data_IF_092275324698
#
_entry.id   IF_092275324698
#
_cell.length_a   1.000
_cell.length_b   1.000
_cell.length_c   1.000
_cell.angle_alpha   90.00
_cell.angle_beta   90.00
_cell.angle_gamma   90.00
#
_symmetry.space_group_name_H-M   'P 1'
#
loop_
_entity.id
_entity.type
_entity.pdbx_description
1 polymer ?
#
# COMPACT_ATOMS: atom_id res chain seq x y z
N UNK A 1 -23.31 -34.83 18.03
CA UNK A 1 -21.90 -35.21 17.16
C UNK A 1 -21.18 -34.60 15.38
N UNK A 2 -22.33 -34.02 14.79
CA UNK A 2 -22.11 -33.66 13.80
C UNK A 2 -21.85 -32.13 13.17
N UNK A 3 -21.54 -31.41 14.43
CA UNK A 3 -21.60 -29.58 14.83
C UNK A 3 -20.16 -29.83 15.36
N UNK A 4 -19.00 -30.71 15.59
CA UNK A 4 -18.43 -30.08 16.20
C UNK A 4 -17.03 -30.45 14.60
N UNK A 5 -17.18 -31.33 14.07
CA UNK A 5 -17.01 -31.66 12.37
C UNK A 5 -16.77 -30.18 11.59
N UNK A 6 -18.00 -29.65 11.80
CA UNK A 6 -18.11 -28.29 10.92
C UNK A 6 -17.38 -26.91 11.18
N UNK A 7 -16.75 -27.07 11.91
CA UNK A 7 -16.27 -25.99 13.14
C UNK A 7 -14.64 -26.03 12.34
N UNK A 8 -14.13 -26.77 12.24
CA UNK A 8 -12.65 -26.96 12.08
C UNK A 8 -12.88 -26.49 10.37
N UNK A 9 -13.47 -27.41 9.51
CA UNK A 9 -14.18 -26.93 8.43
C UNK A 9 -14.48 -25.64 7.89
N UNK A 10 -15.04 -24.55 8.45
CA UNK A 10 -15.71 -23.18 8.38
C UNK A 10 -14.08 -22.52 8.69
N UNK A 11 -13.62 -22.97 9.49
CA UNK A 11 -11.93 -21.73 9.52
C UNK A 11 -11.39 -22.28 8.86
N UNK A 12 -11.15 -23.50 8.11
CA UNK A 12 -10.00 -23.54 7.19
C UNK A 12 -10.62 -22.88 5.68
N UNK A 13 -11.65 -23.06 5.55
CA UNK A 13 -12.65 -22.43 4.21
C UNK A 13 -11.95 -20.81 4.41
N UNK A 14 -12.44 -20.11 5.39
CA UNK A 14 -12.13 -18.72 5.55
C UNK A 14 -10.99 -18.65 5.09
N UNK A 15 -9.99 -19.19 5.72
CA UNK A 15 -8.42 -19.09 5.63
C UNK A 15 -8.31 -18.78 4.24
N UNK A 16 -8.93 -19.94 2.87
CA UNK A 16 -8.51 -20.12 1.49
C UNK A 16 -8.92 -18.89 0.99
N UNK A 17 -9.83 -18.37 1.35
CA UNK A 17 -10.50 -17.02 0.75
C UNK A 17 -9.40 -15.98 0.80
N UNK A 18 -8.55 -15.59 2.16
CA UNK A 18 -7.89 -14.25 1.58
C UNK A 18 -6.87 -14.70 0.99
N UNK A 19 -6.62 -15.74 0.58
CA UNK A 19 -5.72 -16.00 -0.77
C UNK A 19 -5.49 -14.61 -2.01
N UNK A 20 -4.25 -13.78 -2.12
CA UNK A 20 -4.28 -12.99 -3.28
C UNK A 20 -3.91 -13.58 -4.15
N UNK A 21 -3.38 -12.94 -5.37
CA UNK A 21 -2.19 -12.75 -6.79
C UNK A 21 -1.53 -12.38 -6.58
N UNK A 22 -0.30 -12.65 -5.14
CA UNK A 22 0.72 -12.26 -5.28
C UNK A 22 1.62 -12.99 -6.09
N UNK A 23 1.12 -14.76 -6.30
CA UNK A 23 2.16 -15.31 -7.17
C UNK A 23 1.70 -14.95 -8.35
N UNK A 24 0.89 -14.82 -9.13
CA UNK A 24 0.83 -14.09 -10.49
C UNK A 24 0.94 -12.77 -11.38
N UNK A 25 2.26 -12.08 -10.40
CA UNK A 25 3.44 -11.41 -10.18
C UNK A 25 4.12 -10.87 -11.74
N UNK A 26 4.38 -10.07 -11.68
CA UNK A 26 5.53 -9.68 -12.70
C UNK A 26 6.85 -9.89 -12.35
N UNK A 27 7.94 -10.47 -13.35
CA UNK A 27 9.16 -10.89 -12.70
C UNK A 27 10.07 -9.74 -12.29
N UNK A 28 10.32 -10.56 -10.77
CA UNK A 28 11.57 -8.42 -10.48
C UNK A 28 12.34 -7.36 -11.77
N UNK A 29 12.58 -8.20 -13.06
CA UNK A 29 13.21 -7.72 -13.59
C UNK A 29 12.30 -6.70 -14.54
N UNK A 30 10.94 -7.31 -14.72
CA UNK A 30 10.06 -6.64 -15.92
C UNK A 30 9.72 -5.36 -15.30
N UNK A 31 10.15 -5.15 -13.72
CA UNK A 31 9.33 -4.02 -13.24
C UNK A 31 10.44 -2.56 -13.93
N UNK A 32 11.35 -2.84 -14.23
CA UNK A 32 12.42 -1.74 -14.88
C UNK A 32 11.70 -1.06 -15.71
N UNK A 33 11.03 -1.57 -16.75
CA UNK A 33 9.90 -0.38 -17.48
C UNK A 33 9.16 0.10 -16.77
N UNK A 34 8.39 -0.07 -15.36
CA UNK A 34 7.88 0.90 -14.56
C UNK A 34 8.95 2.37 -13.89
N UNK A 35 10.44 1.92 -13.75
CA UNK A 35 11.13 2.42 -13.34
C UNK A 35 11.44 3.22 -13.49
N UNK A 36 10.66 4.28 -15.10
CA UNK A 36 11.14 5.13 -15.75
C UNK A 36 10.92 6.52 -14.63
N UNK A 37 11.47 7.87 -14.87
CA UNK A 37 11.79 9.00 -14.23
C UNK A 37 9.88 9.49 -14.12
N UNK A 38 9.61 9.05 -15.55
CA UNK A 38 8.12 10.25 -15.76
C UNK A 38 7.08 9.14 -15.11
N UNK A 39 7.07 8.00 -14.31
CA UNK A 39 6.27 7.42 -13.66
C UNK A 39 6.55 7.29 -12.23
N UNK A 40 7.39 8.14 -11.90
CA UNK A 40 7.55 8.56 -10.26
C UNK A 40 6.11 9.19 -9.67
N UNK A 41 5.71 8.44 -8.70
CA UNK A 41 4.67 9.55 -7.62
C UNK A 41 4.55 10.80 -7.84
N UNK A 42 5.59 11.42 -7.48
CA UNK A 42 6.10 12.64 -7.69
C UNK A 42 6.61 13.25 -8.58
N UNK A 43 6.38 14.08 -9.73
CA UNK A 43 7.29 14.56 -10.63
C UNK A 43 8.32 15.39 -10.62
N UNK A 44 7.73 16.12 -9.19
CA UNK A 44 8.75 17.39 -9.14
C UNK A 44 9.03 17.20 -7.50
N UNK A 45 9.86 16.48 -7.21
CA UNK A 45 10.36 16.38 -5.76
C UNK A 45 11.01 17.67 -4.34
N UNK A 46 10.77 18.27 -5.48
CA UNK A 46 11.13 19.78 -5.02
C UNK A 46 10.11 20.86 -4.71
N UNK A 47 8.93 20.96 -5.80
CA UNK A 47 7.89 21.86 -5.23
C UNK A 47 6.84 20.91 -4.18
N UNK A 48 6.62 19.36 -4.44
CA UNK A 48 6.20 18.86 -3.25
C UNK A 48 6.47 18.92 -1.86
N UNK A 49 7.91 19.15 -2.40
CA UNK A 49 8.62 19.47 -0.53
C UNK A 49 8.46 20.60 0.25
N UNK A 50 7.97 21.96 -1.05
CA UNK A 50 7.78 23.39 -0.68
C UNK A 50 6.41 23.38 -0.20
N UNK A 51 4.98 22.62 -0.95
CA UNK A 51 4.18 22.45 -0.56
C UNK A 51 4.33 21.79 0.81
N UNK A 52 4.55 20.53 0.97
CA UNK A 52 4.38 19.70 2.24
C UNK A 52 5.21 20.80 3.76
N UNK A 53 5.82 21.51 3.38
CA UNK A 53 6.21 22.36 4.36
C UNK A 53 5.04 23.74 4.78
N UNK A 54 4.75 23.80 3.36
CA UNK A 54 3.79 24.86 3.82
C UNK A 54 2.06 24.07 4.35
N UNK A 55 1.76 23.07 3.76
CA UNK A 55 0.89 22.64 4.58
C UNK A 55 1.00 21.78 6.15
N UNK A 56 2.75 21.53 5.89
CA UNK A 56 2.33 21.09 7.96
C UNK A 56 2.05 22.51 8.74
N UNK A 57 2.77 23.38 8.18
CA UNK A 57 3.12 25.19 8.70
C UNK A 57 1.78 25.78 9.44
N UNK A 58 0.61 24.89 8.35
CA UNK A 58 -1.06 25.65 8.63
C UNK A 58 -1.46 24.48 8.81
N UNK A 59 -1.80 23.15 8.89
CA UNK A 59 -3.33 22.23 8.96
C UNK A 59 -2.50 21.05 9.93
N UNK A 60 -0.83 20.96 10.29
CA UNK A 60 -0.74 19.83 10.55
C UNK A 60 -1.54 19.04 11.87
N UNK A 61 -2.75 19.42 12.02
CA UNK A 61 -3.64 18.74 12.93
C UNK A 61 -4.56 16.96 12.56
N UNK A 62 -4.23 16.89 11.61
CA UNK A 62 -5.19 16.21 11.33
C UNK A 62 -3.37 14.36 10.06
N UNK A 63 -2.81 15.04 10.69
CA UNK A 63 -1.70 14.21 9.92
C UNK A 63 -1.30 14.74 8.37
N UNK A 64 0.11 14.44 8.29
CA UNK A 64 0.61 14.42 6.77
C UNK A 64 0.91 13.58 5.80
N UNK A 65 1.34 13.98 4.69
CA UNK A 65 1.74 12.58 3.94
C UNK A 65 3.20 12.86 4.25
N UNK A 66 3.51 11.09 4.23
CA UNK A 66 5.21 10.92 4.58
C UNK A 66 5.90 11.11 3.94
N UNK A 67 7.50 11.34 3.97
CA UNK A 67 7.94 11.87 2.71
C UNK A 67 8.70 10.68 2.18
N UNK A 68 8.02 9.60 1.95
CA UNK A 68 8.36 8.53 0.91
C UNK A 68 6.91 8.06 0.35
N UNK A 69 6.65 8.63 -1.00
CA UNK A 69 5.40 8.26 -1.11
C UNK A 69 5.13 6.33 -1.45
N UNK A 70 4.30 6.03 -1.17
CA UNK A 70 3.97 4.72 -0.84
C UNK A 70 3.87 4.00 0.79
N UNK A 71 3.20 4.77 1.85
CA UNK A 71 3.09 4.24 3.31
C UNK A 71 1.40 4.19 3.53
N UNK A 72 0.61 3.32 4.10
CA UNK A 72 -0.42 3.54 4.65
C UNK A 72 -0.66 4.97 5.16
N UNK A 73 -0.30 5.69 5.61
CA UNK A 73 -0.94 7.47 5.75
C UNK A 73 -1.64 7.10 7.85
N UNK A 74 -0.85 6.66 8.02
CA UNK A 74 -0.88 6.75 9.81
C UNK A 74 -0.44 7.63 10.16
N UNK A 75 -0.64 8.29 11.10
CA UNK A 75 -0.16 9.37 12.09
C UNK A 75 -0.17 8.82 13.30
#
# INVERSE_FOLDING_TARGET
MPSACLRPAALGFSLLMLGGCASLGAKPFERELLAKPAMQLNASPLEAAADDHTYFSKEAATGGRSFGGGGCGCN
#
